data_IF_979682262945
#
_entry.id   IF_979682262945
#
_cell.length_a   1.000
_cell.length_b   1.000
_cell.length_c   1.000
_cell.angle_alpha   90.00
_cell.angle_beta   90.00
_cell.angle_gamma   90.00
#
_symmetry.space_group_name_H-M   'P 1'
#
loop_
_entity.id
_entity.type
_entity.pdbx_description
1 polymer ?
#
# COMPACT_ATOMS: atom_id res chain seq x y z
N UNK A 1 -31.54 50.20 46.46
CA UNK A 1 -31.71 48.45 45.79
C UNK A 1 -30.98 48.13 44.58
N UNK A 2 -29.75 47.07 44.65
CA UNK A 2 -29.50 46.75 43.52
C UNK A 2 -29.05 45.67 43.39
N UNK A 3 -30.33 45.05 42.28
CA UNK A 3 -30.44 43.70 41.70
C UNK A 3 -28.85 43.23 41.02
N UNK A 4 -28.44 41.89 41.73
CA UNK A 4 -27.32 41.27 41.43
C UNK A 4 -27.77 40.79 40.50
N UNK A 5 -27.57 40.78 39.18
CA UNK A 5 -27.45 39.27 37.88
C UNK A 5 -26.73 38.30 37.85
N UNK A 6 -27.03 37.02 38.13
CA UNK A 6 -26.39 36.03 38.62
C UNK A 6 -26.49 35.23 37.33
N UNK A 7 -25.25 35.49 36.36
CA UNK A 7 -24.91 34.51 34.93
C UNK A 7 -24.68 33.47 35.17
N UNK A 8 -25.60 31.95 35.18
CA UNK A 8 -24.99 30.69 35.15
C UNK A 8 -24.05 30.75 33.65
N UNK A 9 -23.09 30.38 33.90
CA UNK A 9 -22.34 30.18 32.38
C UNK A 9 -22.39 28.22 32.50
N UNK A 10 -23.30 28.18 31.53
CA UNK A 10 -23.40 26.52 30.85
C UNK A 10 -22.24 26.56 30.29
N UNK A 11 -21.09 25.44 31.05
CA UNK A 11 -20.15 24.64 30.23
C UNK A 11 -20.75 23.81 29.43
N UNK A 12 -20.67 23.50 28.26
CA UNK A 12 -20.70 22.63 27.17
C UNK A 12 -20.01 22.40 26.85
N UNK A 13 -19.54 20.91 27.49
CA UNK A 13 -18.81 20.00 27.37
C UNK A 13 -19.01 19.02 25.49
N UNK A 14 -18.40 20.24 24.66
CA UNK A 14 -18.64 19.18 23.48
C UNK A 14 -17.21 18.31 23.74
N UNK A 15 -17.82 16.95 23.39
CA UNK A 15 -17.61 16.20 23.02
C UNK A 15 -16.63 16.32 21.34
N UNK A 16 -15.14 16.30 21.23
CA UNK A 16 -14.59 16.46 20.01
C UNK A 16 -14.87 14.93 20.02
N UNK A 17 -15.40 14.54 19.18
CA UNK A 17 -15.28 13.32 18.11
C UNK A 17 -13.91 13.25 17.51
N UNK A 18 -12.80 13.24 17.47
CA UNK A 18 -12.02 13.20 16.85
C UNK A 18 -11.73 12.27 15.51
N UNK A 19 -12.86 12.28 14.73
CA UNK A 19 -12.81 11.21 13.33
C UNK A 19 -11.37 11.05 13.46
N UNK A 20 -11.08 9.86 13.39
CA UNK A 20 -10.14 9.18 12.04
C UNK A 20 -10.12 9.14 11.01
N UNK A 21 -9.22 10.99 10.83
CA UNK A 21 -9.24 10.79 9.14
C UNK A 21 -8.23 10.30 8.80
N UNK A 22 -8.32 8.82 8.11
CA UNK A 22 -7.62 8.35 7.06
C UNK A 22 -7.12 9.56 6.12
N UNK A 23 -5.81 10.13 6.65
CA UNK A 23 -5.52 11.11 5.65
C UNK A 23 -5.37 10.77 4.14
N UNK A 24 -6.34 11.00 3.69
CA UNK A 24 -5.45 10.96 1.88
C UNK A 24 -4.02 11.56 2.30
N UNK A 25 -3.17 10.73 2.00
CA UNK A 25 -1.77 11.42 1.63
C UNK A 25 -1.89 12.01 0.69
N UNK A 26 -0.91 13.59 1.03
CA UNK A 26 -1.27 14.45 -0.12
C UNK A 26 -0.07 13.91 -1.21
N UNK A 27 -0.24 14.08 -1.88
CA UNK A 27 0.57 13.96 -3.14
C UNK A 27 1.76 14.41 -3.27
N UNK A 28 2.08 14.79 -2.37
CA UNK A 28 3.24 16.35 -2.12
C UNK A 28 4.78 16.25 -1.24
N UNK A 29 4.88 14.39 -0.68
CA UNK A 29 5.66 14.10 -0.08
C UNK A 29 6.01 13.36 0.46
N UNK A 30 6.90 12.97 1.01
CA UNK A 30 7.49 11.70 1.71
C UNK A 30 6.86 11.10 3.27
N UNK A 31 5.80 12.23 3.16
CA UNK A 31 5.01 11.97 4.99
C UNK A 31 5.70 11.69 6.20
N UNK A 32 6.67 10.68 5.98
CA UNK A 32 7.33 9.95 7.46
C UNK A 32 8.36 11.30 7.94
N UNK A 33 8.81 11.77 6.66
CA UNK A 33 10.09 13.11 7.09
C UNK A 33 9.59 14.45 5.82
N UNK A 34 9.92 15.31 6.71
CA UNK A 34 9.54 16.88 5.79
C UNK A 34 10.51 16.64 4.26
N UNK A 35 10.02 17.32 3.65
CA UNK A 35 10.63 17.88 2.23
C UNK A 35 11.88 18.53 2.89
N UNK A 36 12.89 18.31 1.94
CA UNK A 36 13.99 19.29 1.95
C UNK A 36 13.59 21.14 1.64
N UNK A 37 13.76 21.95 2.08
CA UNK A 37 12.42 22.83 1.96
C UNK A 37 13.36 23.59 1.03
N UNK A 38 12.32 24.05 -0.54
CA UNK A 38 13.06 24.47 -1.28
C UNK A 38 13.37 23.68 -2.81
N UNK A 39 13.02 22.61 -2.63
CA UNK A 39 13.45 21.00 -2.93
C UNK A 39 12.29 21.18 -4.49
N UNK A 40 12.58 20.73 -5.50
CA UNK A 40 11.68 20.75 -6.33
C UNK A 40 11.45 18.54 -6.59
N UNK A 41 10.09 18.33 -6.21
CA UNK A 41 9.75 16.87 -6.49
C UNK A 41 10.03 16.87 -8.05
N UNK A 42 10.69 15.62 -8.51
CA UNK A 42 10.38 15.38 -10.41
C UNK A 42 9.87 14.23 -10.25
N UNK A 43 9.67 13.39 -9.20
CA UNK A 43 8.81 11.99 -9.83
C UNK A 43 8.51 10.80 -8.33
N UNK A 44 7.77 10.50 -8.22
CA UNK A 44 7.54 9.70 -7.84
C UNK A 44 6.55 8.53 -8.08
N UNK A 45 7.24 6.93 -7.34
CA UNK A 45 6.68 6.03 -7.63
C UNK A 45 6.08 4.94 -5.89
N UNK A 46 4.99 4.05 -6.74
CA UNK A 46 4.06 3.33 -5.64
C UNK A 46 4.28 1.80 -6.28
N UNK A 47 5.38 1.61 -5.78
CA UNK A 47 5.40 -0.51 -6.13
C UNK A 47 4.85 -1.03 -5.60
N UNK A 48 3.65 -0.91 -5.05
CA UNK A 48 2.84 -1.77 -3.81
C UNK A 48 4.14 -2.55 -2.67
N UNK A 49 3.70 -3.58 -2.46
CA UNK A 49 4.28 -4.40 -2.02
C UNK A 49 5.46 -5.47 -2.82
N UNK A 50 6.66 -5.25 -2.25
CA UNK A 50 8.10 -5.95 -3.22
C UNK A 50 8.77 -5.72 -2.11
N UNK A 51 10.01 -7.11 -2.67
CA UNK A 51 11.13 -6.81 -1.89
C UNK A 51 11.85 -6.10 -2.54
N UNK A 52 12.87 -5.70 -1.82
CA UNK A 52 14.13 -4.92 -1.82
C UNK A 52 14.82 -4.80 -1.64
N UNK A 53 16.10 -4.70 -2.25
CA UNK A 53 17.50 -5.17 -1.03
C UNK A 53 18.31 -3.99 -0.48
N UNK A 54 18.38 -3.75 0.88
CA UNK A 54 18.84 -2.73 1.49
C UNK A 54 20.10 -2.99 2.09
N UNK A 55 21.08 -1.72 1.63
CA UNK A 55 22.62 -1.88 2.28
C UNK A 55 22.80 -1.53 3.30
N UNK A 56 23.20 -2.26 4.38
CA UNK A 56 23.23 -1.86 6.06
C UNK A 56 24.69 -1.61 6.62
N UNK A 57 25.66 -2.37 5.47
CA UNK A 57 27.05 -2.40 6.04
C UNK A 57 27.80 -2.51 4.86
N UNK A 58 28.92 -2.09 4.69
CA UNK A 58 29.95 -2.92 3.75
C UNK A 58 30.10 -3.82 3.21
N UNK A 59 29.28 -5.45 4.24
CA UNK A 59 29.66 -6.43 3.89
C UNK A 59 27.75 -6.82 3.82
N UNK A 60 26.73 -6.03 4.24
CA UNK A 60 25.56 -6.22 4.69
C UNK A 60 24.35 -5.85 3.71
N UNK A 61 24.29 -6.65 3.16
CA UNK A 61 22.32 -6.56 2.52
C UNK A 61 21.39 -7.31 2.50
N UNK A 62 20.46 -6.50 3.31
CA UNK A 62 19.10 -7.47 3.48
C UNK A 62 18.00 -7.23 2.48
N UNK A 63 17.48 -8.64 2.17
CA UNK A 63 16.22 -8.52 1.33
C UNK A 63 15.19 -7.99 2.25
N UNK A 64 14.57 -7.02 1.99
CA UNK A 64 13.38 -6.31 2.82
C UNK A 64 12.07 -6.10 2.25
N UNK A 65 11.14 -7.28 2.44
CA UNK A 65 9.71 -6.82 1.62
C UNK A 65 8.73 -5.82 2.94
N UNK A 66 8.11 -4.84 2.06
CA UNK A 66 7.22 -4.39 2.24
C UNK A 66 6.49 -3.31 0.82
N UNK A 67 5.26 -2.06 1.56
CA UNK A 67 5.11 -1.06 0.51
C UNK A 67 6.17 -0.59 0.18
N UNK A 68 6.28 -0.63 -0.90
CA UNK A 68 7.43 0.77 -1.36
C UNK A 68 6.97 1.57 -2.03
N UNK A 69 7.19 3.40 -1.46
CA UNK A 69 7.43 4.43 -2.29
C UNK A 69 8.42 4.95 -2.72
N UNK A 70 8.61 5.55 -3.04
CA UNK A 70 9.79 6.28 -3.63
C UNK A 70 9.60 7.79 -3.98
N UNK A 71 10.16 8.69 -3.74
CA UNK A 71 9.96 10.37 -4.07
C UNK A 71 11.50 10.54 -4.44
N UNK A 72 11.71 11.31 -5.73
CA UNK A 72 12.86 12.18 -6.03
C UNK A 72 13.17 13.19 -6.35
N UNK A 73 13.93 14.44 -6.06
CA UNK A 73 13.93 15.56 -5.64
C UNK A 73 15.06 16.02 -6.23
N UNK A 74 15.36 17.43 -6.93
CA UNK A 74 16.60 18.42 -7.18
C UNK A 74 16.75 19.27 -5.86
N UNK A 75 17.59 19.33 -5.31
CA UNK A 75 18.08 20.10 -4.05
C UNK A 75 17.73 22.18 -4.52
N UNK A 76 17.73 22.65 -3.88
CA UNK A 76 17.84 24.13 -4.07
C UNK A 76 19.55 24.53 -4.32
N UNK A 77 19.71 25.72 -5.33
CA UNK A 77 20.86 25.33 -6.34
C UNK A 77 22.02 25.70 -4.59
N UNK A 78 23.32 25.59 -5.10
CA UNK A 78 24.00 25.28 -3.76
C UNK A 78 24.01 24.64 -2.75
N UNK A 79 22.91 23.82 -2.52
CA UNK A 79 23.47 22.60 -1.78
C UNK A 79 24.16 21.20 -1.84
N UNK A 80 24.75 20.66 -1.31
CA UNK A 80 25.31 19.55 -1.14
C UNK A 80 25.04 18.50 -0.92
N UNK A 81 25.03 17.20 -1.88
CA UNK A 81 24.70 15.96 -1.03
C UNK A 81 25.27 15.70 0.55
N UNK A 82 25.95 16.11 1.32
CA UNK A 82 26.49 15.71 2.34
C UNK A 82 25.45 16.62 3.52
N UNK A 83 25.09 18.10 2.90
CA UNK A 83 23.76 18.38 3.55
C UNK A 83 22.79 18.17 3.35
N UNK A 84 21.97 17.86 2.58
CA UNK A 84 21.14 16.86 2.26
C UNK A 84 20.76 15.95 3.63
N UNK A 85 21.98 14.73 3.42
CA UNK A 85 21.95 13.57 4.17
C UNK A 85 22.01 13.89 5.65
N UNK A 86 22.55 15.04 6.00
CA UNK A 86 22.73 15.91 7.54
C UNK A 86 21.48 15.82 7.85
N UNK A 87 20.61 16.99 7.30
CA UNK A 87 19.44 17.48 7.34
C UNK A 87 18.33 16.04 7.76
N UNK A 88 18.37 15.39 6.91
CA UNK A 88 17.48 14.12 6.75
C UNK A 88 18.07 13.23 8.16
N UNK A 89 19.59 13.05 8.75
CA UNK A 89 19.70 12.67 10.19
C UNK A 89 19.53 13.07 10.93
N UNK A 90 19.04 14.36 11.32
CA UNK A 90 18.26 15.33 12.28
C UNK A 90 17.18 14.68 12.21
N UNK A 91 16.29 15.09 10.97
CA UNK A 91 15.03 15.07 11.34
C UNK A 91 14.56 13.98 11.61
N UNK A 92 15.50 12.67 10.75
CA UNK A 92 14.93 11.24 11.82
C UNK A 92 14.92 10.77 13.19
N UNK A 93 16.67 11.53 13.67
CA UNK A 93 16.34 11.35 14.96
C UNK A 93 15.51 12.44 16.11
N UNK A 94 14.96 13.06 15.34
CA UNK A 94 13.71 14.04 15.87
C UNK A 94 12.56 13.48 16.08
N UNK A 95 12.31 11.81 15.50
CA UNK A 95 11.32 11.37 15.28
C UNK A 95 11.33 10.27 15.83
N UNK A 96 12.33 10.00 17.22
CA UNK A 96 12.92 8.60 17.55
C UNK A 96 13.31 7.52 16.61
N UNK A 97 13.73 7.65 15.00
CA UNK A 97 14.49 6.91 14.44
C UNK A 97 15.74 6.51 14.62
N UNK A 98 16.27 5.79 14.09
CA UNK A 98 17.56 5.02 14.32
C UNK A 98 18.19 5.00 12.98
N UNK A 99 19.31 5.19 12.63
CA UNK A 99 19.99 5.49 11.91
C UNK A 99 21.15 3.88 11.78
N UNK A 100 20.96 3.56 10.94
CA UNK A 100 21.14 1.86 10.93
C UNK A 100 22.60 1.84 10.25
N UNK A 101 22.92 2.11 8.74
CA UNK A 101 23.68 2.38 8.27
C UNK A 101 23.83 3.79 7.41
N UNK A 102 25.40 4.50 7.28
CA UNK A 102 25.35 5.49 6.32
C UNK A 102 26.86 5.65 5.88
N UNK A 103 26.97 5.95 4.87
CA UNK A 103 28.37 6.06 3.86
C UNK A 103 28.61 7.36 3.40
N UNK A 104 29.95 8.23 3.20
CA UNK A 104 29.83 9.34 2.49
C UNK A 104 31.22 9.06 1.61
N UNK A 105 31.05 7.58 1.27
CA UNK A 105 32.44 6.98 0.36
C UNK A 105 31.51 5.50 -0.35
N UNK A 106 30.46 5.46 -1.37
CA UNK A 106 30.19 4.29 -1.74
C UNK A 106 30.59 3.66 -2.30
N UNK A 107 31.56 4.16 -3.39
CA UNK A 107 32.05 3.89 -4.17
C UNK A 107 33.70 2.87 -3.66
N UNK A 108 33.91 3.41 -2.29
CA UNK A 108 34.96 1.94 -1.59
C UNK A 108 34.06 1.30 -0.69
N UNK A 109 33.05 0.97 -1.31
CA UNK A 109 31.94 0.06 -0.54
C UNK A 109 31.83 -1.03 -1.80
N UNK A 110 32.77 -2.48 -1.66
CA UNK A 110 32.23 -3.28 -2.71
C UNK A 110 30.72 -4.06 -2.12
N UNK A 111 30.58 -4.56 -3.31
CA UNK A 111 28.84 -5.58 -2.70
C UNK A 111 28.58 -6.04 -4.05
N UNK A 112 29.07 -7.49 -3.68
CA UNK A 112 28.75 -8.53 -5.45
C UNK A 112 29.95 -8.44 -6.03
N UNK A 113 31.02 -7.98 -5.95
CA UNK A 113 32.58 -7.28 -6.44
C UNK A 113 31.81 -6.09 -7.65
N UNK A 114 31.16 -5.33 -6.99
CA UNK A 114 30.89 -4.28 -7.81
C UNK A 114 30.65 -3.19 -6.87
N UNK A 115 31.65 -1.78 -6.90
CA UNK A 115 31.17 -0.46 -6.31
C UNK A 115 29.78 -0.51 -5.83
N UNK A 116 29.60 -0.12 -4.98
CA UNK A 116 28.12 0.25 -4.06
C UNK A 116 27.14 1.26 -5.15
N UNK A 117 28.09 2.48 -5.25
CA UNK A 117 27.34 3.21 -6.46
C UNK A 117 26.86 2.70 -7.28
N UNK A 118 27.77 1.60 -8.50
CA UNK A 118 27.04 0.74 -9.54
C UNK A 118 26.16 -0.03 -9.03
N UNK A 119 26.57 -0.92 -7.90
CA UNK A 119 25.26 -1.88 -7.56
C UNK A 119 24.12 -1.47 -7.19
N UNK A 120 23.91 0.07 -6.65
CA UNK A 120 22.61 0.72 -6.38
C UNK A 120 21.90 1.16 -7.66
N UNK A 121 23.22 1.81 -8.65
CA UNK A 121 22.11 2.28 -9.89
C UNK A 121 21.61 0.50 -11.14
N UNK A 122 22.26 -0.78 -10.63
CA UNK A 122 21.67 -1.56 -11.03
C UNK A 122 20.55 -1.99 -10.58
N UNK A 123 20.53 -1.93 -9.13
CA UNK A 123 19.61 -2.63 -8.61
C UNK A 123 18.08 -2.01 -8.82
N UNK A 124 18.72 -0.30 -9.11
CA UNK A 124 17.52 0.60 -9.57
C UNK A 124 16.77 0.30 -11.11
N UNK A 125 17.61 0.13 -12.02
CA UNK A 125 17.39 -0.44 -13.15
C UNK A 125 16.62 -1.87 -13.49
N UNK A 126 17.59 -2.97 -12.33
CA UNK A 126 16.75 -4.25 -12.50
C UNK A 126 14.91 -3.89 -12.34
N UNK A 127 14.71 -3.12 -11.12
CA UNK A 127 13.59 -2.95 -10.53
C UNK A 127 12.59 -2.40 -11.76
N UNK A 128 12.58 -1.96 -12.43
CA UNK A 128 11.94 -0.80 -13.26
C UNK A 128 12.12 0.83 -12.47
N UNK A 129 12.59 1.18 -11.73
CA UNK A 129 13.15 2.29 -10.64
C UNK A 129 13.66 3.03 -11.25
N UNK A 130 14.30 2.44 -12.57
CA UNK A 130 14.54 3.66 -14.03
C UNK A 130 13.80 4.21 -14.54
N UNK A 131 13.09 3.90 -14.92
CA UNK A 131 11.82 3.54 -15.78
C UNK A 131 11.30 5.02 -16.00
N UNK A 132 11.20 6.25 -16.53
CA UNK A 132 10.77 7.72 -17.11
C UNK A 132 12.18 8.44 -16.97
N UNK A 133 13.09 8.38 -16.39
CA UNK A 133 13.96 9.51 -15.71
C UNK A 133 15.26 9.51 -16.42
N UNK A 134 15.35 8.38 -17.41
CA UNK A 134 16.61 8.18 -17.93
C UNK A 134 16.99 8.53 -19.05
N UNK A 135 15.75 9.17 -19.48
CA UNK A 135 16.22 10.06 -21.09
C UNK A 135 15.82 11.76 -20.38
N UNK A 136 16.45 11.83 -18.95
CA UNK A 136 16.82 13.58 -18.59
C UNK A 136 17.75 13.30 -17.51
N UNK A 137 19.21 12.14 -18.20
CA UNK A 137 19.74 12.48 -16.96
C UNK A 137 19.61 11.76 -16.00
N UNK A 138 19.83 10.70 -15.63
CA UNK A 138 19.91 9.39 -14.63
C UNK A 138 19.89 10.21 -13.67
N UNK A 139 19.82 9.72 -12.40
CA UNK A 139 19.27 9.83 -11.18
C UNK A 139 21.41 9.59 -10.44
N UNK A 140 21.47 9.90 -9.74
CA UNK A 140 22.97 11.08 -9.78
C UNK A 140 23.58 10.44 -10.33
N UNK A 141 24.54 11.06 -11.21
CA UNK A 141 25.79 10.47 -12.11
C UNK A 141 26.49 9.40 -10.45
N UNK A 142 27.19 9.71 -10.03
CA UNK A 142 27.33 8.85 -8.91
C UNK A 142 26.84 9.16 -7.70
N UNK A 143 26.61 7.97 -6.80
CA UNK A 143 25.82 7.89 -5.56
C UNK A 143 27.05 8.83 -4.29
N UNK A 144 26.86 9.82 -3.76
CA UNK A 144 28.27 10.25 -3.13
C UNK A 144 27.65 10.03 -1.85
N UNK A 145 26.71 9.91 -1.20
CA UNK A 145 26.36 10.09 0.21
C UNK A 145 24.61 9.01 0.44
N UNK A 146 24.69 7.93 1.40
CA UNK A 146 23.46 7.57 1.58
C UNK A 146 23.63 7.03 2.81
N UNK A 147 22.21 7.43 3.06
CA UNK A 147 22.03 6.73 4.89
C UNK A 147 20.35 5.81 4.59
N UNK A 148 20.39 4.85 5.26
CA UNK A 148 19.35 4.03 6.03
C UNK A 148 19.11 4.15 7.37
N UNK A 149 17.73 4.34 7.88
CA UNK A 149 17.39 3.97 9.18
C UNK A 149 15.99 3.57 9.26
N UNK A 150 15.92 3.70 10.41
CA UNK A 150 14.36 2.71 11.00
C UNK A 150 13.60 3.47 11.99
N UNK A 151 12.39 3.26 11.06
CA UNK A 151 11.32 4.53 12.04
C UNK A 151 10.30 4.17 12.30
N UNK A 152 9.62 3.93 13.42
CA UNK A 152 8.07 3.39 13.56
C UNK A 152 7.36 4.76 13.14
N UNK A 153 6.15 4.89 12.60
CA UNK A 153 5.10 5.30 12.25
C UNK A 153 3.93 4.73 12.77
N UNK A 154 2.94 4.94 14.15
CA UNK A 154 1.66 4.65 14.32
C UNK A 154 1.67 3.01 14.59
N UNK A 155 2.73 2.94 15.20
CA UNK A 155 3.32 1.13 15.47
C UNK A 155 3.78 0.55 13.71
N UNK A 156 3.76 0.58 12.73
CA UNK A 156 4.02 0.48 11.74
C UNK A 156 5.72 0.92 11.46
N UNK A 157 6.94 -0.35 11.68
CA UNK A 157 8.07 0.15 11.15
C UNK A 157 8.39 0.47 9.67
N UNK A 158 9.24 1.11 9.80
CA UNK A 158 9.55 1.52 7.73
C UNK A 158 10.97 1.77 8.00
N UNK A 159 11.84 1.07 7.13
CA UNK A 159 12.99 1.78 6.25
C UNK A 159 13.17 2.46 6.19
N UNK A 160 13.77 3.72 5.95
CA UNK A 160 13.74 4.92 5.15
C UNK A 160 15.40 5.16 4.75
N UNK A 161 15.15 5.33 3.49
CA UNK A 161 16.95 5.16 2.34
C UNK A 161 16.43 6.37 2.05
N UNK A 162 17.55 7.30 1.88
CA UNK A 162 18.39 8.72 1.62
C UNK A 162 19.34 8.49 0.82
N UNK A 163 19.47 8.58 -0.11
CA UNK A 163 20.44 8.18 -1.12
C UNK A 163 20.53 10.35 -2.04
N UNK A 164 21.87 10.67 -1.92
CA UNK A 164 22.15 11.71 -2.67
C UNK A 164 23.32 11.74 -3.42
N UNK A 165 23.41 12.89 -4.18
CA UNK A 165 24.48 12.98 -5.35
C UNK A 165 24.53 14.17 -6.61
N UNK A 166 25.61 13.98 -6.90
CA UNK A 166 25.46 15.51 -8.40
C UNK A 166 25.34 14.86 -9.16
N UNK A 167 24.54 15.62 -10.47
CA UNK A 167 23.93 15.49 -11.22
C UNK A 167 25.25 15.03 -12.31
N UNK A 168 24.88 14.27 -13.49
CA UNK A 168 25.91 13.62 -14.57
C UNK A 168 25.30 14.51 -15.09
N UNK A 169 26.65 15.09 -16.36
CA UNK A 169 27.43 16.01 -16.80
C UNK A 169 26.02 16.12 -18.22
N UNK A 170 25.14 14.58 -18.60
CA UNK A 170 24.31 15.10 -19.17
C UNK A 170 23.07 15.83 -18.48
N UNK A 171 23.24 16.01 -17.92
CA UNK A 171 21.97 16.64 -17.15
C UNK A 171 22.09 18.63 -17.49
N UNK A 172 21.12 19.32 -17.75
CA UNK A 172 21.27 20.47 -18.28
C UNK A 172 21.86 21.15 -16.99
N UNK A 173 22.03 20.71 -15.60
CA UNK A 173 22.41 21.43 -14.53
C UNK A 173 23.28 20.31 -13.72
N UNK A 174 24.42 19.92 -14.30
CA UNK A 174 24.88 18.93 -14.06
C UNK A 174 25.59 19.29 -12.07
N UNK A 175 25.97 20.64 -12.04
CA UNK A 175 26.54 20.62 -10.44
C UNK A 175 25.32 20.97 -9.72
N UNK A 176 23.83 20.40 -9.84
CA UNK A 176 22.91 20.32 -9.14
C UNK A 176 22.79 18.89 -8.12
N UNK A 177 22.40 19.04 -6.81
CA UNK A 177 22.43 18.11 -5.97
C UNK A 177 20.79 17.69 -6.27
N UNK A 178 20.75 16.09 -6.39
CA UNK A 178 19.97 15.29 -6.75
C UNK A 178 19.99 14.19 -5.09
N UNK A 179 18.68 14.03 -5.19
CA UNK A 179 18.58 13.24 -3.83
C UNK A 179 17.15 12.26 -3.86
N UNK A 180 16.98 10.98 -3.81
CA UNK A 180 15.76 9.86 -3.52
C UNK A 180 15.77 9.86 -1.95
N UNK A 181 14.45 9.49 -1.62
CA UNK A 181 13.80 8.71 -0.65
C UNK A 181 13.26 7.68 -0.98
N UNK A 182 13.36 6.36 -0.79
CA UNK A 182 12.49 5.48 -0.94
C UNK A 182 11.99 4.68 0.87
N UNK A 183 10.88 4.60 0.73
CA UNK A 183 10.15 4.26 1.95
C UNK A 183 9.92 3.13 1.91
N UNK A 184 10.24 2.14 2.52
CA UNK A 184 9.56 0.49 2.38
C UNK A 184 8.89 0.66 4.12
N UNK A 185 7.64 0.25 3.88
CA UNK A 185 6.36 0.17 4.97
C UNK A 185 6.47 -1.51 5.01
N UNK A 186 6.77 -2.09 6.55
CA UNK A 186 7.12 -3.18 6.87
C UNK A 186 5.73 -3.85 7.51
N UNK A 187 4.87 -3.33 7.06
CA UNK A 187 3.62 -4.24 7.14
C UNK A 187 3.57 -5.10 6.67
N UNK A 188 2.98 -6.70 7.30
CA UNK A 188 2.74 -8.14 6.55
C UNK A 188 1.95 -7.48 5.61
N UNK A 189 2.50 -8.22 4.44
CA UNK A 189 1.40 -8.65 3.20
C UNK A 189 0.53 -8.79 3.48
N UNK A 190 -0.77 -8.08 3.39
CA UNK A 190 -2.22 -8.00 3.06
C UNK A 190 -2.36 -9.36 2.56
N UNK A 191 -2.31 -10.53 3.46
CA UNK A 191 -2.79 -11.59 2.66
C UNK A 191 -4.32 -11.53 1.94
N UNK A 192 -4.62 -10.67 0.77
CA UNK A 192 -5.58 -10.80 -0.21
C UNK A 192 -6.44 -12.16 0.59
N UNK A 193 -5.85 -13.17 0.60
CA UNK A 193 -6.26 -14.29 0.46
C UNK A 193 -7.25 -14.76 2.57
N UNK A 194 -8.19 -14.73 1.52
CA UNK A 194 -9.30 -15.44 3.16
C UNK A 194 -8.94 -16.11 3.89
N UNK A 195 -8.71 -16.04 5.30
CA UNK A 195 -8.54 -17.09 6.14
C UNK A 195 -9.67 -17.47 6.62
N UNK A 196 -9.60 -18.80 7.47
CA UNK A 196 -11.02 -19.14 8.22
C UNK A 196 -11.13 -18.50 9.56
N UNK A 197 -9.94 -17.69 10.42
CA UNK A 197 -10.55 -16.74 11.40
C UNK A 197 -11.14 -15.64 10.71
N UNK A 198 -10.79 -14.66 9.43
CA UNK A 198 -11.61 -13.93 9.37
C UNK A 198 -13.12 -13.65 8.75
N UNK A 199 -13.63 -15.66 8.26
CA UNK A 199 -14.32 -15.77 8.03
C UNK A 199 -15.50 -16.00 9.25
N UNK A 200 -14.69 -16.21 10.35
CA UNK A 200 -15.33 -16.87 11.30
C UNK A 200 -15.78 -15.32 12.37
N UNK A 201 -14.74 -14.62 11.90
CA UNK A 201 -15.02 -13.38 12.76
C UNK A 201 -15.68 -12.28 12.17
N UNK A 202 -15.38 -11.86 10.88
CA UNK A 202 -16.65 -11.23 9.81
C UNK A 202 -18.04 -11.64 9.84
N UNK A 203 -18.32 -12.59 10.16
CA UNK A 203 -19.23 -13.31 10.49
C UNK A 203 -20.44 -12.76 11.53
N UNK A 204 -19.48 -13.38 12.42
CA UNK A 204 -19.91 -13.10 14.14
C UNK A 204 -19.72 -11.59 14.02
N UNK A 205 -19.51 -10.92 13.68
CA UNK A 205 -19.25 -9.52 14.32
C UNK A 205 -19.60 -8.67 13.15
N UNK A 206 -19.78 -8.50 12.21
CA UNK A 206 -20.34 -7.85 11.23
C UNK A 206 -22.06 -8.94 10.17
N UNK A 207 -21.92 -10.11 10.62
CA UNK A 207 -22.71 -11.03 9.95
C UNK A 207 -22.26 -11.23 8.15
N UNK A 208 -21.18 -10.57 7.64
CA UNK A 208 -20.85 -10.16 6.86
C UNK A 208 -19.37 -11.12 6.49
N UNK A 209 -18.50 -11.02 5.03
CA UNK A 209 -17.47 -10.88 5.09
C UNK A 209 -16.78 -11.25 3.70
N UNK A 210 -16.24 -9.69 3.15
CA UNK A 210 -15.70 -9.68 1.92
C UNK A 210 -14.74 -10.30 1.21
N UNK A 211 -14.96 -10.87 0.19
CA UNK A 211 -13.74 -12.11 -0.31
C UNK A 211 -13.28 -11.47 -1.69
N UNK A 212 -12.01 -10.89 -1.92
CA UNK A 212 -11.24 -10.35 -3.29
C UNK A 212 -11.00 -11.43 -3.30
N UNK A 213 -10.44 -12.18 -3.13
CA UNK A 213 -9.42 -13.66 -4.24
C UNK A 213 -9.95 -14.33 -4.93
N UNK A 214 -11.32 -14.17 -5.06
CA UNK A 214 -12.45 -14.62 -6.21
C UNK A 214 -12.66 -13.97 -7.34
N UNK A 215 -11.48 -14.56 -8.38
CA UNK A 215 -10.79 -13.84 -9.80
C UNK A 215 -12.38 -14.16 -11.02
N UNK A 216 -12.54 -13.17 -11.53
CA UNK A 216 -13.42 -13.79 -12.79
C UNK A 216 -12.51 -12.99 -14.15
N UNK A 217 -12.56 -13.20 -15.53
CA UNK A 217 -12.02 -12.73 -16.28
C UNK A 217 -13.28 -11.04 -16.84
N UNK A 218 -12.92 -10.07 -17.50
CA UNK A 218 -13.30 -8.63 -17.68
C UNK A 218 -15.12 -9.56 -18.05
N UNK A 219 -15.82 -8.98 -17.81
CA UNK A 219 -17.08 -9.18 -18.22
C UNK A 219 -17.85 -10.58 -17.96
N UNK A 220 -16.83 -11.61 -17.34
CA UNK A 220 -17.13 -12.93 -17.21
C UNK A 220 -17.56 -13.07 -16.36
N UNK A 221 -18.12 -14.37 -15.70
CA UNK A 221 -18.77 -15.32 -14.18
C UNK A 221 -18.14 -16.58 -14.70
N UNK A 222 -17.18 -17.23 -15.27
CA UNK A 222 -16.31 -17.98 -15.07
C UNK A 222 -15.18 -17.46 -13.93
N UNK A 223 -15.29 -18.27 -12.69
CA UNK A 223 -14.22 -18.83 -12.09
C UNK A 223 -12.79 -19.01 -12.37
N UNK A 224 -11.61 -18.59 -12.20
CA UNK A 224 -10.35 -18.51 -12.56
C UNK A 224 -9.81 -19.54 -11.58
N UNK A 225 -8.87 -20.39 -11.98
CA UNK A 225 -8.27 -21.25 -11.26
C UNK A 225 -7.81 -20.60 -9.94
N UNK A 226 -7.01 -19.65 -9.95
CA UNK A 226 -6.59 -18.53 -9.24
C UNK A 226 -7.11 -18.25 -7.39
N UNK A 227 -8.41 -18.83 -8.01
CA UNK A 227 -9.44 -18.63 -7.28
C UNK A 227 -9.46 -19.67 -5.84
N UNK A 228 -8.77 -20.84 -6.18
CA UNK A 228 -9.09 -22.48 -5.62
C UNK A 228 -8.54 -22.58 -4.57
N UNK A 229 -7.69 -21.77 -4.02
CA UNK A 229 -7.70 -22.03 -2.34
C UNK A 229 -8.49 -20.96 -1.89
N UNK A 230 -8.74 -19.91 -1.78
CA UNK A 230 -9.65 -19.13 -1.28
C UNK A 230 -11.49 -20.01 -1.43
N UNK A 231 -11.79 -20.92 -2.20
CA UNK A 231 -13.22 -21.95 -2.55
C UNK A 231 -12.66 -22.82 -1.10
N UNK A 232 -11.66 -23.15 -0.98
CA UNK A 232 -11.44 -24.46 -0.45
C UNK A 232 -11.51 -23.80 0.94
N UNK A 233 -10.89 -22.72 1.20
CA UNK A 233 -11.15 -21.81 2.88
C UNK A 233 -12.32 -21.90 2.89
N UNK A 234 -13.40 -21.13 2.12
CA UNK A 234 -14.99 -21.06 2.34
C UNK A 234 -15.46 -22.41 2.79
N UNK A 235 -15.19 -23.70 1.57
CA UNK A 235 -16.10 -24.60 1.55
C UNK A 235 -15.49 -25.17 2.92
N UNK A 236 -14.15 -25.49 3.57
CA UNK A 236 -14.20 -25.86 5.06
C UNK A 236 -14.49 -25.04 6.10
N UNK A 237 -15.08 -23.87 6.09
CA UNK A 237 -15.66 -22.89 6.87
C UNK A 237 -17.58 -23.65 6.82
N UNK A 238 -17.67 -23.71 5.67
CA UNK A 238 -19.42 -24.19 5.23
C UNK A 238 -19.63 -25.56 5.94
N UNK A 239 -18.40 -26.31 5.61
CA UNK A 239 -18.36 -27.54 6.28
C UNK A 239 -18.49 -27.76 7.83
N UNK A 240 -17.75 -26.55 8.51
CA UNK A 240 -17.66 -26.99 9.60
C UNK A 240 -18.62 -26.28 10.28
N UNK A 241 -19.97 -25.29 9.75
CA UNK A 241 -20.63 -24.90 9.73
C UNK A 241 -22.20 -25.07 9.29
N UNK A 242 -22.29 -26.50 9.06
CA UNK A 242 -23.22 -27.33 7.71
C UNK A 242 -24.51 -26.95 8.17
N UNK A 243 -25.12 -26.55 9.53
CA UNK A 243 -26.26 -26.22 10.00
C UNK A 243 -26.57 -25.15 10.27
N UNK A 244 -25.90 -24.06 9.57
CA UNK A 244 -26.47 -22.50 8.69
C UNK A 244 -26.83 -22.32 7.23
N UNK A 245 -27.28 -21.19 7.14
CA UNK A 245 -27.38 -20.72 5.46
C UNK A 245 -26.61 -19.45 5.07
N UNK A 246 -26.25 -19.21 4.18
CA UNK A 246 -25.60 -18.17 3.88
C UNK A 246 -26.08 -17.83 2.67
N UNK A 247 -25.63 -16.60 2.36
CA UNK A 247 -25.88 -15.76 0.82
C UNK A 247 -24.66 -15.60 0.48
N UNK A 248 -24.22 -15.96 -1.14
CA UNK A 248 -23.06 -15.44 -1.77
C UNK A 248 -23.61 -14.66 -2.49
N UNK A 249 -23.25 -13.10 -2.03
CA UNK A 249 -23.61 -12.25 -2.97
C UNK A 249 -22.20 -11.27 -3.53
N UNK A 250 -22.84 -11.62 -4.86
CA UNK A 250 -21.74 -10.48 -6.17
C UNK A 250 -21.89 -9.24 -6.35
N UNK A 251 -21.09 -8.87 -6.46
CA UNK A 251 -20.66 -7.14 -6.44
C UNK A 251 -19.91 -6.79 -7.59
N UNK A 252 -20.06 -5.59 -8.51
CA UNK A 252 -18.93 -4.89 -10.08
C UNK A 252 -19.03 -3.56 -9.30
N UNK A 253 -18.17 -3.13 -10.02
CA UNK A 253 -17.90 -1.67 -9.61
C UNK A 253 -18.94 -1.06 -10.59
N UNK A 254 -18.76 0.31 -10.89
CA UNK A 254 -20.32 0.93 -11.93
C UNK A 254 -19.56 0.83 -13.44
N UNK A 255 -18.80 0.40 -13.56
CA UNK A 255 -18.02 0.55 -15.20
C UNK A 255 -19.30 -0.74 -15.86
N UNK A 256 -20.16 0.17 -16.85
CA UNK A 256 -21.37 -0.09 -17.60
C UNK A 256 -22.94 0.33 -17.26
N UNK A 257 -23.96 -0.86 -18.20
CA UNK A 257 -25.10 -0.60 -17.22
C UNK A 257 -25.24 -0.86 -16.02
N UNK A 258 -26.08 -0.43 -15.19
CA UNK A 258 -27.17 -0.90 -14.18
C UNK A 258 -27.32 -2.33 -14.45
N UNK A 259 -27.88 -2.65 -15.46
CA UNK A 259 -28.17 -3.70 -15.84
C UNK A 259 -27.82 -4.96 -16.13
N UNK A 260 -26.80 -4.22 -16.60
CA UNK A 260 -25.44 -5.57 -17.27
C UNK A 260 -24.77 -5.87 -15.81
N UNK A 261 -24.15 -5.34 -15.17
CA UNK A 261 -23.94 -5.31 -13.43
C UNK A 261 -24.33 -5.81 -12.65
N UNK A 262 -25.72 -5.98 -12.81
CA UNK A 262 -26.95 -6.06 -11.71
C UNK A 262 -27.13 -8.05 -12.38
N UNK A 263 -26.90 -8.15 -13.45
CA UNK A 263 -27.32 -10.11 -14.71
C UNK A 263 -25.31 -10.47 -14.23
N UNK A 264 -24.46 -9.53 -13.78
CA UNK A 264 -23.01 -10.20 -14.32
C UNK A 264 -22.75 -10.49 -12.72
N UNK A 265 -23.28 -9.98 -11.74
CA UNK A 265 -23.09 -10.07 -10.46
C UNK A 265 -23.92 -11.43 -10.23
N UNK A 266 -25.18 -11.45 -10.40
CA UNK A 266 -25.53 -12.65 -10.37
C UNK A 266 -24.68 -13.92 -10.86
N UNK A 267 -24.39 -13.79 -11.61
CA UNK A 267 -24.15 -15.15 -12.67
C UNK A 267 -22.41 -15.51 -12.29
N UNK A 268 -22.03 -14.66 -11.16
CA UNK A 268 -20.71 -14.60 -10.74
C UNK A 268 -21.10 -14.88 -9.71
N UNK A 269 -22.06 -15.30 -8.56
CA UNK A 269 -22.45 -15.47 -7.44
C UNK A 269 -22.80 -17.03 -7.60
N UNK A 270 -23.62 -17.01 -8.54
CA UNK A 270 -23.78 -18.59 -9.17
C UNK A 270 -23.08 -19.45 -9.37
N UNK A 271 -22.16 -19.12 -10.24
CA UNK A 271 -20.58 -19.40 -10.76
C UNK A 271 -19.77 -20.01 -9.38
N UNK A 272 -20.14 -19.20 -8.13
CA UNK A 272 -18.94 -19.36 -7.06
C UNK A 272 -19.77 -20.68 -6.00
N UNK A 273 -21.37 -20.90 -6.13
CA UNK A 273 -22.23 -21.31 -5.42
C UNK A 273 -21.98 -22.97 -6.63
N UNK A 274 -21.70 -22.98 -7.57
CA UNK A 274 -21.43 -23.89 -8.21
C UNK A 274 -20.41 -24.79 -8.21
N UNK A 275 -19.30 -23.91 -8.08
CA UNK A 275 -17.44 -24.38 -7.79
C UNK A 275 -17.93 -25.11 -6.25
N UNK A 276 -18.44 -24.32 -5.27
CA UNK A 276 -18.55 -24.88 -3.96
C UNK A 276 -19.31 -26.22 -3.67
N UNK A 277 -20.41 -26.14 -4.31
CA UNK A 277 -21.42 -27.52 -4.38
C UNK A 277 -21.08 -28.67 -5.45
N UNK A 278 -20.60 -28.41 -6.40
CA UNK A 278 -20.06 -29.21 -7.45
C UNK A 278 -18.57 -29.97 -7.08
N UNK A 279 -17.42 -29.20 -6.61
CA UNK A 279 -15.90 -29.16 -6.50
C UNK A 279 -15.93 -29.62 -4.96
N UNK A 280 -16.14 -29.00 -3.59
CA UNK A 280 -16.18 -29.23 -2.46
C UNK A 280 -17.32 -30.03 -1.79
N UNK A 281 -18.36 -30.15 -2.34
CA UNK A 281 -19.45 -31.00 -1.83
C UNK A 281 -20.51 -29.98 -0.99
N UNK A 282 -20.19 -28.94 -0.58
CA UNK A 282 -21.11 -27.81 0.29
C UNK A 282 -22.49 -28.30 -0.54
N UNK A 283 -23.57 -28.55 0.48
CA UNK A 283 -25.38 -28.68 0.19
C UNK A 283 -25.34 -27.05 -0.49
N UNK A 284 -26.49 -27.66 -1.67
CA UNK A 284 -27.06 -26.74 -2.42
C UNK A 284 -28.32 -26.14 -1.74
N UNK A 285 -28.72 -26.57 -0.65
CA UNK A 285 -29.34 -25.75 0.08
C UNK A 285 -29.15 -24.80 1.38
N UNK A 286 -27.80 -25.22 1.34
CA UNK A 286 -27.36 -23.80 2.51
C UNK A 286 -26.96 -22.80 1.46
N UNK A 287 -26.66 -22.66 0.60
CA UNK A 287 -26.18 -21.55 0.04
C UNK A 287 -27.31 -20.97 -0.91
N UNK A 288 -27.45 -19.63 -0.91
CA UNK A 288 -28.30 -18.77 -1.72
C UNK A 288 -27.49 -17.86 -2.71
N UNK A 289 -27.33 -17.93 -3.65
CA UNK A 289 -26.76 -17.03 -4.86
C UNK A 289 -27.49 -15.69 -4.77
N UNK A 290 -26.62 -14.65 -4.75
CA UNK A 290 -27.31 -13.12 -4.77
C UNK A 290 -26.61 -12.17 -5.35
N UNK A 291 -27.16 -11.39 -6.84
CA UNK A 291 -26.26 -10.48 -7.21
C UNK A 291 -26.59 -8.99 -7.18
N UNK A 292 -26.00 -8.44 -6.55
CA UNK A 292 -26.51 -6.69 -5.93
C UNK A 292 -25.97 -6.01 -7.36
N UNK A 293 -24.94 -6.11 -8.47
CA UNK A 293 -24.13 -4.99 -9.43
C UNK A 293 -24.06 -3.62 -8.43
N UNK A 294 -23.72 -3.07 -8.96
CA UNK A 294 -22.84 -1.84 -8.53
C UNK A 294 -23.95 -0.93 -6.61
N UNK A 295 -25.03 -1.86 -6.72
CA UNK A 295 -25.57 -0.40 -5.85
C UNK A 295 -24.80 -0.78 -4.44
N UNK A 296 -24.37 -1.43 -3.98
CA UNK A 296 -23.52 -1.87 -2.22
C UNK A 296 -21.47 -1.45 -2.70
N UNK A 297 -21.85 0.10 -3.28
CA UNK A 297 -20.60 0.31 -2.92
C UNK A 297 -19.16 0.10 -1.57
N UNK A 298 -18.12 -0.64 -1.34
CA UNK A 298 -17.73 -0.32 -0.28
C UNK A 298 -16.48 0.74 -0.02
N UNK A 299 -16.13 1.16 -1.38
CA UNK A 299 -15.03 2.48 -1.47
C UNK A 299 -15.81 3.49 -2.93
N UNK A 300 -14.95 4.64 -3.26
CA UNK A 300 -15.67 5.47 -4.02
C UNK A 300 -14.77 4.44 -5.92
N UNK A 301 -15.42 4.80 -6.48
CA UNK A 301 -15.62 4.37 -7.70
C UNK A 301 -14.93 5.18 -8.88
N UNK A 302 -14.28 6.28 -8.36
CA UNK A 302 -13.81 7.51 -8.99
C UNK A 302 -11.76 6.98 -9.52
N UNK A 303 -11.72 6.28 -8.39
CA UNK A 303 -10.52 5.44 -8.59
C UNK A 303 -10.37 3.87 -9.11
N UNK A 304 -9.31 3.66 -9.76
CA UNK A 304 -9.01 2.27 -10.03
C UNK A 304 -9.07 1.29 -9.06
N UNK A 305 -8.43 1.89 -7.13
CA UNK A 305 -8.39 0.89 -6.25
C UNK A 305 -9.78 0.74 -5.75
N UNK A 306 -10.28 2.08 -6.23
CA UNK A 306 -11.83 1.76 -4.93
C UNK A 306 -13.04 1.07 -6.06
N UNK A 307 -12.83 1.23 -7.71
CA UNK A 307 -13.62 0.04 -8.23
C UNK A 307 -12.86 -1.35 -7.97
N UNK A 308 -11.78 -2.04 -7.60
CA UNK A 308 -11.27 -3.08 -7.49
C UNK A 308 -11.75 -3.75 -6.03
N UNK A 309 -11.89 -2.65 -5.21
CA UNK A 309 -12.62 -2.78 -3.99
C UNK A 309 -14.32 -3.27 -4.07
N UNK A 310 -14.85 -2.57 -4.99
CA UNK A 310 -15.99 -3.03 -5.16
C UNK A 310 -16.12 -4.30 -5.88
N UNK A 311 -15.46 -4.52 -6.69
CA UNK A 311 -15.37 -5.89 -7.58
C UNK A 311 -15.34 -6.92 -6.40
N UNK A 312 -16.13 -7.36 -5.71
CA UNK A 312 -16.31 -8.24 -4.68
C UNK A 312 -16.91 -9.32 -4.53
N UNK A 313 -16.89 -10.76 -3.73
CA UNK A 313 -18.18 -11.61 -3.60
C UNK A 313 -18.17 -11.37 -1.77
N UNK A 314 -18.98 -11.50 -1.60
CA UNK A 314 -19.58 -11.34 -0.05
C UNK A 314 -20.26 -13.05 0.54
N UNK A 315 -19.99 -13.29 1.55
CA UNK A 315 -20.39 -14.27 2.47
C UNK A 315 -21.54 -13.39 3.50
N UNK A 316 -22.38 -14.05 3.56
CA UNK A 316 -23.67 -12.99 4.28
C UNK A 316 -24.35 -14.50 5.23
N UNK A 317 -24.13 -14.44 6.72
CA UNK A 317 -24.80 -15.14 7.25
C UNK A 317 -26.38 -15.09 7.03
N UNK A 318 -27.52 -16.11 6.74
CA UNK A 318 -28.82 -15.95 6.47
C UNK A 318 -29.72 -16.69 7.64
N UNK A 319 -29.18 -17.62 8.49
CA UNK A 319 -30.08 -17.95 9.30
C UNK A 319 -29.03 -19.01 10.60
#
# INVERSE_FOLDING_TARGET
>A
MRFNRLIVLCMVFGLIMTGISIGVMAEDGPGIVPTYEGSDLIYTDNFGFEEMPVVLGEDTVNNVEGYIRRFWFRAPEGRSPYEIIRNYEAAIENIDGQVLFKTRDPQSIEIDDIDFSDYYKTLRQDRGLATGVMSFGGFPGDLDEYLVSRVAVDQVDNYLIIAAGKGHWAAQQADDTYFEIVIIELEAMEMDMVTMAQLQEGLLVDGRVAIYDIYFDTGQSRVKAESEEALATIAEFLLENSGKRYLVVGHTDFVGSYDMNLNLSQARAEAVVARLVNDFGISQDQLVSVGVGPAAPVMSNQTEDGRAMNRRVEIVELE
#
